data_IF_153812035505
#
_entry.id   IF_153812035505
#
_cell.length_a   1.000
_cell.length_b   1.000
_cell.length_c   1.000
_cell.angle_alpha   90.00
_cell.angle_beta   90.00
_cell.angle_gamma   90.00
#
_symmetry.space_group_name_H-M   'P 1'
#
loop_
_entity.id
_entity.type
_entity.pdbx_description
1 polymer ?
#
# COMPACT_ATOMS: atom_id res chain seq x y z
N UNK A 1 6.55 6.10 -13.46
CA UNK A 1 5.46 5.36 -12.46
C UNK A 1 6.04 5.29 -11.27
N UNK A 2 7.41 6.11 -11.18
CA UNK A 2 8.30 5.69 -9.77
C UNK A 2 7.52 7.09 -8.81
N UNK A 3 6.88 8.16 -9.22
CA UNK A 3 6.32 8.97 -8.48
C UNK A 3 4.64 8.68 -8.04
N UNK A 4 4.26 7.53 -8.03
CA UNK A 4 3.03 7.21 -8.17
C UNK A 4 3.41 6.04 -6.45
N UNK A 5 2.66 6.52 -5.66
CA UNK A 5 2.60 6.07 -4.15
C UNK A 5 2.61 4.05 -4.25
N UNK A 6 1.16 3.63 -4.81
CA UNK A 6 0.49 2.52 -4.99
C UNK A 6 -0.08 2.06 -6.26
N UNK A 7 -0.02 1.03 -6.54
CA UNK A 7 -1.06 0.75 -7.72
C UNK A 7 -1.82 -0.62 -7.47
N UNK A 8 -3.02 0.14 -7.51
CA UNK A 8 -4.23 -0.43 -7.06
C UNK A 8 -4.91 -1.22 -8.12
N UNK A 9 -5.59 -2.57 -7.70
CA UNK A 9 -7.06 -2.85 -8.95
C UNK A 9 -8.16 -3.07 -8.15
N UNK A 10 -9.01 -2.82 -8.33
CA UNK A 10 -10.29 -3.09 -7.73
C UNK A 10 -10.83 -4.68 -8.75
N UNK A 11 -10.74 -4.88 -9.75
CA UNK A 11 -11.68 -6.27 -10.48
C UNK A 11 -12.74 -5.08 -10.72
N UNK A 12 -13.54 -6.38 -11.05
CA UNK A 12 -14.90 -6.30 -11.54
C UNK A 12 -15.73 -6.05 -10.23
N UNK A 13 -17.18 -5.45 -10.04
CA UNK A 13 -18.13 -6.05 -9.33
C UNK A 13 -18.42 -7.31 -9.58
N UNK A 14 -19.30 -8.11 -8.39
CA UNK A 14 -19.63 -9.20 -8.53
C UNK A 14 -20.95 -9.20 -9.00
N UNK A 15 -21.56 -10.07 -9.87
CA UNK A 15 -22.84 -10.60 -10.72
C UNK A 15 -23.82 -9.82 -10.08
N UNK A 16 -24.46 -10.07 -8.54
CA UNK A 16 -24.98 -9.62 -7.91
C UNK A 16 -24.97 -7.95 -7.73
N UNK A 17 -23.92 -7.26 -7.70
CA UNK A 17 -23.45 -5.87 -7.57
C UNK A 17 -23.67 -5.11 -9.00
N UNK A 18 -23.89 -6.10 -9.50
CA UNK A 18 -23.81 -5.15 -11.55
C UNK A 18 -25.38 -5.37 -11.59
N UNK A 19 -25.67 -6.53 -11.67
CA UNK A 19 -27.36 -6.40 -11.07
C UNK A 19 -28.16 -5.24 -10.26
N UNK A 20 -27.78 -5.29 -9.09
CA UNK A 20 -28.26 -3.82 -9.12
C UNK A 20 -27.87 -2.78 -9.71
N UNK A 21 -26.78 -2.56 -10.00
CA UNK A 21 -26.09 -1.21 -10.86
C UNK A 21 -27.35 -1.25 -11.86
N UNK A 22 -27.63 -2.14 -12.21
CA UNK A 22 -28.34 -2.29 -13.78
C UNK A 22 -29.74 -2.08 -13.20
N UNK A 23 -30.11 -2.38 -12.26
CA UNK A 23 -31.58 -1.92 -11.88
C UNK A 23 -31.97 -0.86 -11.28
N UNK A 24 -31.14 -0.08 -10.96
CA UNK A 24 -31.15 1.48 -10.58
C UNK A 24 -30.95 2.39 -11.51
N UNK A 25 -31.78 3.70 -10.98
CA UNK A 25 -31.19 4.76 -12.60
C UNK A 25 -29.85 5.81 -11.77
N UNK A 26 -29.38 6.55 -12.11
CA UNK A 26 -28.16 7.60 -12.04
C UNK A 26 -28.06 7.49 -10.59
N UNK A 27 -26.69 7.06 -10.48
CA UNK A 27 -26.09 7.31 -8.28
C UNK A 27 -25.60 8.80 -8.32
N UNK A 28 -25.86 9.62 -9.46
CA UNK A 28 -25.21 11.22 -9.89
C UNK A 28 -26.02 11.45 -7.94
N UNK A 29 -27.43 11.97 -7.74
CA UNK A 29 -27.94 11.90 -6.64
C UNK A 29 -27.48 11.54 -5.31
N UNK A 30 -27.02 10.43 -5.51
CA UNK A 30 -26.33 10.35 -4.47
C UNK A 30 -24.65 10.58 -3.68
N UNK A 31 -24.17 11.38 -4.46
CA UNK A 31 -23.16 12.09 -4.26
C UNK A 31 -23.41 12.93 -3.12
N UNK A 32 -24.36 14.04 -3.68
CA UNK A 32 -25.09 15.06 -3.07
C UNK A 32 -25.54 14.41 -1.58
N UNK A 33 -25.57 13.46 -1.06
CA UNK A 33 -26.34 13.42 0.30
C UNK A 33 -25.17 12.38 1.31
N UNK A 34 -23.97 12.06 0.28
CA UNK A 34 -22.90 11.60 1.14
C UNK A 34 -22.57 12.34 1.96
N UNK A 35 -22.25 12.02 3.20
CA UNK A 35 -21.47 12.97 4.57
C UNK A 35 -19.69 12.78 4.44
N UNK A 36 -19.70 13.77 4.57
CA UNK A 36 -17.59 13.44 5.20
C UNK A 36 -17.55 13.10 6.43
N UNK A 37 -16.54 11.55 6.76
CA UNK A 37 -16.17 10.96 7.35
C UNK A 37 -15.04 11.85 8.24
N UNK A 38 -14.29 12.55 7.88
CA UNK A 38 -12.94 13.33 8.17
C UNK A 38 -13.45 14.28 7.54
N UNK A 39 -12.91 15.52 8.17
CA UNK A 39 -12.21 16.69 7.73
C UNK A 39 -10.89 16.88 7.62
N UNK A 40 -10.23 18.04 6.78
CA UNK A 40 -8.99 18.28 6.59
C UNK A 40 -8.24 18.09 7.49
N UNK A 41 -8.33 18.84 8.63
CA UNK A 41 -7.58 19.13 9.66
C UNK A 41 -7.10 17.44 10.29
N UNK A 42 -8.65 16.46 10.81
CA UNK A 42 -8.26 15.20 11.29
C UNK A 42 -7.48 14.10 9.86
N UNK A 43 -7.68 14.70 9.03
CA UNK A 43 -6.57 13.64 7.80
C UNK A 43 -5.30 14.40 8.28
N UNK A 44 -4.94 15.78 8.12
CA UNK A 44 -3.39 16.15 8.37
C UNK A 44 -2.78 15.73 9.75
N UNK A 45 -3.53 15.49 10.81
CA UNK A 45 -3.64 14.73 12.16
C UNK A 45 -3.19 13.28 11.62
N UNK A 46 -4.26 12.81 11.23
CA UNK A 46 -3.47 11.24 11.31
C UNK A 46 -2.06 11.20 9.98
N UNK A 47 -2.02 11.48 9.21
CA UNK A 47 -0.53 11.94 8.65
C UNK A 47 0.53 11.82 9.26
N UNK A 48 0.46 13.02 10.63
CA UNK A 48 1.16 13.47 11.18
C UNK A 48 1.79 12.44 12.21
N UNK A 49 0.66 11.65 12.53
CA UNK A 49 0.59 10.23 13.66
C UNK A 49 1.30 8.83 12.74
N UNK A 50 0.79 9.14 11.42
CA UNK A 50 1.54 7.81 10.85
C UNK A 50 2.99 8.21 10.69
N UNK A 51 3.48 9.04 10.80
CA UNK A 51 5.17 9.79 10.66
C UNK A 51 5.65 9.12 12.43
N UNK A 52 4.96 8.78 13.49
CA UNK A 52 5.46 8.38 14.41
C UNK A 52 5.01 7.07 14.44
N UNK A 53 4.71 6.88 13.72
CA UNK A 53 4.61 4.93 14.49
C UNK A 53 6.49 4.52 13.83
N UNK A 54 6.26 3.49 14.95
CA UNK A 54 7.49 2.95 15.23
C UNK A 54 8.27 1.59 14.18
N UNK A 55 9.11 1.99 13.66
CA UNK A 55 9.73 1.03 12.92
C UNK A 55 11.25 0.75 13.80
N UNK A 56 11.33 -1.21 14.02
CA UNK A 56 12.29 -1.48 14.91
C UNK A 56 13.68 -1.72 13.98
N UNK A 57 14.93 -1.83 14.17
CA UNK A 57 15.68 -1.82 13.38
C UNK A 57 15.41 -3.36 12.52
N UNK A 58 14.94 -4.03 12.58
CA UNK A 58 15.08 -5.78 12.55
C UNK A 58 13.83 -5.43 11.31
N UNK A 59 12.55 -4.54 11.34
CA UNK A 59 11.85 -3.90 9.99
C UNK A 59 12.60 -3.48 9.59
N UNK A 60 13.27 -2.72 9.09
CA UNK A 60 14.04 -1.44 8.67
C UNK A 60 15.22 -2.48 7.61
N UNK A 61 16.18 -3.37 8.61
CA UNK A 61 17.33 -4.17 7.76
C UNK A 61 16.04 -4.98 6.68
N UNK A 62 14.73 -5.32 7.35
CA UNK A 62 14.00 -6.34 6.30
C UNK A 62 13.80 -5.64 5.60
N UNK A 63 13.51 -4.49 5.27
CA UNK A 63 13.11 -3.54 4.09
C UNK A 63 14.52 -3.17 3.35
N UNK A 64 15.30 -2.86 3.91
CA UNK A 64 16.86 -3.19 2.94
C UNK A 64 16.92 -4.53 2.36
N UNK A 65 16.52 -5.80 2.88
CA UNK A 65 17.11 -6.81 2.32
C UNK A 65 15.83 -6.80 1.15
N UNK A 66 14.54 -6.34 1.27
CA UNK A 66 13.44 -6.66 -0.06
C UNK A 66 14.49 -5.59 -1.10
N UNK A 67 14.63 -4.57 -0.78
CA UNK A 67 15.49 -3.74 -1.59
C UNK A 67 16.04 -4.31 -2.50
N UNK A 68 17.21 -4.45 -1.89
CA UNK A 68 18.52 -5.64 -2.29
C UNK A 68 18.21 -6.55 -3.23
N UNK A 69 17.06 -7.46 -2.75
CA UNK A 69 16.65 -8.49 -3.94
C UNK A 69 15.94 -7.81 -5.11
N UNK A 70 15.24 -6.60 -4.75
CA UNK A 70 14.58 -6.22 -6.44
C UNK A 70 15.83 -5.58 -7.20
N UNK A 71 16.89 -5.37 -6.46
CA UNK A 71 18.12 -4.41 -7.06
C UNK A 71 19.22 -6.00 -7.75
N UNK A 72 18.41 -7.07 -7.39
CA UNK A 72 19.35 -8.39 -8.58
C UNK A 72 18.84 -8.24 -10.01
N UNK A 73 18.05 -7.19 -9.85
CA UNK A 73 17.34 -7.28 -11.23
C UNK A 73 17.16 -6.48 -12.14
N UNK A 74 16.96 -6.18 -13.41
CA UNK A 74 17.01 -4.62 -14.24
C UNK A 74 17.00 -3.61 -14.07
N UNK A 75 15.98 -3.66 -13.31
CA UNK A 75 14.90 -2.40 -12.59
C UNK A 75 14.97 -2.69 -11.27
N UNK A 76 16.00 -2.01 -9.89
CA UNK A 76 16.47 -2.20 -8.90
C UNK A 76 14.94 -0.69 -8.02
N UNK A 77 14.74 -1.35 -6.75
CA UNK A 77 13.60 -0.09 -6.03
C UNK A 77 14.88 0.67 -6.04
N UNK A 78 14.39 2.16 -5.79
CA UNK A 78 14.88 3.01 -6.03
C UNK A 78 14.53 3.44 -4.52
N UNK A 79 15.68 4.48 -3.82
CA UNK A 79 15.57 5.29 -2.55
C UNK A 79 13.98 5.86 -2.46
N UNK A 80 13.84 6.21 -3.60
CA UNK A 80 12.13 7.12 -3.35
C UNK A 80 11.33 5.63 -2.73
N UNK A 81 11.82 4.56 -3.91
CA UNK A 81 10.43 3.52 -4.01
C UNK A 81 10.30 2.82 -2.39
N UNK A 82 11.82 2.58 -1.90
CA UNK A 82 11.97 1.92 -0.32
C UNK A 82 11.80 3.41 0.73
N UNK A 83 11.39 4.69 0.42
CA UNK A 83 11.07 5.42 1.06
C UNK A 83 9.31 5.15 1.68
N UNK A 84 9.15 5.44 -0.18
CA UNK A 84 7.42 5.46 -0.10
C UNK A 84 6.67 3.99 0.26
N UNK A 85 7.59 2.65 0.23
CA UNK A 85 7.80 1.30 1.21
C UNK A 85 7.50 1.67 2.32
N UNK A 86 7.97 2.19 3.26
CA UNK A 86 8.17 2.36 4.79
C UNK A 86 6.87 3.37 5.26
N UNK A 87 6.62 3.81 4.53
CA UNK A 87 5.37 5.23 5.23
C UNK A 87 4.57 3.89 4.27
N UNK A 88 3.93 3.64 3.98
CA UNK A 88 2.49 2.64 3.56
C UNK A 88 2.58 1.71 4.50
N UNK A 89 4.07 0.98 4.88
CA UNK A 89 3.68 0.17 6.01
C UNK A 89 3.16 0.98 7.55
N UNK A 90 4.12 1.83 7.33
CA UNK A 90 3.36 2.75 8.74
C UNK A 90 2.37 2.94 8.79
N UNK A 91 1.41 3.54 7.38
CA UNK A 91 -0.10 4.16 7.67
C UNK A 91 -0.81 3.04 7.25
N UNK A 92 -0.34 1.51 7.37
CA UNK A 92 -0.92 0.22 6.86
C UNK A 92 -0.95 -0.08 8.64
N UNK A 93 0.03 -0.19 9.31
CA UNK A 93 -0.18 -0.58 10.71
C UNK A 93 -0.98 0.59 11.67
N UNK A 94 -1.09 1.77 10.93
CA UNK A 94 -1.81 2.99 11.68
C UNK A 94 -3.39 2.17 11.76
N UNK A 95 -3.46 2.02 10.21
CA UNK A 95 -5.11 1.58 10.18
C UNK A 95 -5.72 0.57 10.78
N UNK A 96 -4.17 -0.53 11.24
CA UNK A 96 -4.69 -1.51 12.03
C UNK A 96 -4.83 -1.28 13.73
N UNK A 97 -4.02 0.26 13.93
CA UNK A 97 -4.42 0.12 15.54
C UNK A 97 -3.42 0.15 16.30
N UNK A 98 -2.14 0.07 15.36
CA UNK A 98 -0.98 -0.36 15.95
C UNK A 98 0.17 1.00 15.89
N UNK A 99 0.84 1.14 16.93
CA UNK A 99 2.05 2.01 16.90
C UNK A 99 3.45 1.47 16.43
N UNK A 100 3.30 0.03 15.96
CA UNK A 100 4.57 0.05 15.19
C UNK A 100 4.42 -1.19 14.36
N UNK A 101 5.37 -0.95 13.22
CA UNK A 101 5.38 -1.75 11.94
C UNK A 101 5.93 -2.93 12.50
N UNK A 102 4.85 -4.06 11.62
CA UNK A 102 5.42 -5.91 11.60
C UNK A 102 5.95 -6.11 10.07
N UNK A 103 6.75 -6.97 10.11
CA UNK A 103 7.20 -7.71 8.41
C UNK A 103 5.95 -8.02 8.23
N UNK A 104 4.99 -8.32 8.36
CA UNK A 104 3.82 -8.08 7.60
C UNK A 104 2.71 -7.38 7.31
N UNK A 105 2.94 -5.74 8.00
CA UNK A 105 2.34 -4.73 6.98
C UNK A 105 3.55 -4.38 6.33
N UNK A 106 4.66 -4.69 6.18
CA UNK A 106 5.75 -4.20 4.95
C UNK A 106 4.89 -5.35 4.28
N UNK A 107 4.59 -6.53 3.99
CA UNK A 107 4.15 -7.54 2.96
C UNK A 107 2.98 -7.42 2.74
N UNK A 108 2.08 -6.62 3.26
CA UNK A 108 0.62 -6.42 2.86
C UNK A 108 0.86 -5.21 1.77
N UNK A 109 1.22 -4.33 1.94
CA UNK A 109 1.74 -3.11 0.86
C UNK A 109 3.06 -3.35 -0.23
N UNK A 110 3.62 -3.84 -0.28
CA UNK A 110 5.23 -4.55 -0.94
C UNK A 110 4.24 -4.53 -2.56
N UNK A 111 3.88 -5.29 -2.72
CA UNK A 111 3.12 -5.59 -4.21
C UNK A 111 2.46 -4.30 -4.63
N UNK A 112 2.14 -3.24 -3.58
CA UNK A 112 0.96 -1.95 -4.49
C UNK A 112 2.01 -1.15 -4.57
N UNK A 113 3.20 -1.05 -3.98
CA UNK A 113 4.35 -0.04 -3.72
C UNK A 113 5.34 0.01 -4.96
N UNK A 114 5.32 -1.59 -4.74
CA UNK A 114 7.00 -2.35 -5.61
C UNK A 114 6.70 -2.44 -7.03
N UNK A 115 5.89 -3.30 -7.21
CA UNK A 115 5.50 -4.10 -8.95
C UNK A 115 5.43 -2.81 -9.90
N UNK A 116 5.25 -1.89 -10.05
CA UNK A 116 4.63 -0.87 -11.14
C UNK A 116 6.16 -0.10 -10.66
N UNK A 117 7.25 -0.07 -9.99
CA UNK A 117 8.30 0.73 -9.78
C UNK A 117 9.45 0.05 -10.60
N UNK A 118 9.02 -1.10 -10.37
CA UNK A 118 10.38 -2.20 -10.78
C UNK A 118 10.21 -3.09 -11.84
N UNK A 119 9.07 -2.83 -12.56
CA UNK A 119 8.35 -3.11 -14.28
C UNK A 119 8.37 -4.82 -13.85
N UNK A 120 8.04 -5.37 -12.70
CA UNK A 120 7.52 -6.68 -12.10
C UNK A 120 5.92 -6.98 -12.36
N UNK A 121 5.50 -8.19 -12.23
CA UNK A 121 4.07 -8.36 -12.39
C UNK A 121 3.73 -8.50 -10.61
N UNK A 122 2.35 -8.38 -10.80
CA UNK A 122 2.26 -8.55 -9.37
C UNK A 122 2.94 -10.43 -8.87
N UNK A 123 2.62 -10.98 -9.48
CA UNK A 123 3.05 -12.66 -9.34
C UNK A 123 4.14 -12.67 -9.47
N UNK A 124 5.37 -11.88 -9.97
CA UNK A 124 6.55 -12.02 -10.04
C UNK A 124 7.07 -10.99 -8.49
N UNK A 125 6.47 -10.08 -8.18
CA UNK A 125 7.04 -9.72 -6.76
C UNK A 125 6.19 -10.16 -5.93
N UNK A 126 5.63 -10.98 -5.74
CA UNK A 126 4.89 -11.77 -4.35
C UNK A 126 6.60 -13.01 -4.57
N UNK A 127 6.74 -13.35 -5.37
CA UNK A 127 7.66 -14.56 -5.07
C UNK A 127 9.16 -13.72 -4.87
N UNK A 128 9.43 -12.92 -5.31
CA UNK A 128 10.40 -12.15 -5.04
C UNK A 128 10.49 -11.52 -3.59
N UNK A 129 9.65 -11.38 -2.86
CA UNK A 129 8.74 -10.76 -1.67
C UNK A 129 9.26 -12.43 -0.96
N UNK A 130 8.67 -13.38 -1.30
CA UNK A 130 9.07 -14.84 -0.55
C UNK A 130 10.84 -15.28 -0.24
N UNK A 131 11.23 -14.80 -1.31
CA UNK A 131 12.57 -15.06 -1.40
C UNK A 131 13.51 -14.41 -0.38
N UNK A 132 12.77 -13.32 0.66
CA UNK A 132 13.62 -12.76 1.49
C UNK A 132 12.85 -13.14 2.84
N UNK A 133 14.08 -13.71 3.41
CA UNK A 133 13.71 -14.10 4.89
C UNK A 133 13.59 -13.08 5.70
N UNK A 134 12.75 -13.06 6.98
CA UNK A 134 12.16 -11.98 8.35
C UNK A 134 13.60 -13.03 8.81
N UNK A 135 14.93 -12.11 9.45
CA UNK A 135 15.31 -11.96 10.50
C UNK A 135 15.06 -11.84 11.82
#
# INVERSE_FOLDING_TARGET
LDRFLMRLSLGYPSRSAEKLLLQQNSRYALISTLKHVFNEQEILAMQQLVNQVHMADAVLEYLLNLADETRKKQHGLSTRGLLALKKAAQAFAFIQQRSFVTPDDVQAVFVAVVAHRIGLSEAETVQLMQQVHIS
#
